data_IF_915218289835
#
_entry.id   IF_915218289835
#
_cell.length_a   1.000
_cell.length_b   1.000
_cell.length_c   1.000
_cell.angle_alpha   90.00
_cell.angle_beta   90.00
_cell.angle_gamma   90.00
#
_symmetry.space_group_name_H-M   'P 1'
#
loop_
_entity.id
_entity.type
_entity.pdbx_description
1 polymer ?
#
# COMPACT_ATOMS: atom_id res chain seq x y z
N UNK A 1 6.39 16.61 -6.55
CA UNK A 1 5.04 16.30 -6.10
C UNK A 1 3.94 16.30 -6.98
N UNK A 2 3.16 14.84 -6.87
CA UNK A 2 2.24 14.49 -7.69
C UNK A 2 1.24 16.08 -7.53
N UNK A 3 0.72 16.98 -7.68
CA UNK A 3 -0.12 17.91 -8.13
C UNK A 3 -1.78 17.30 -7.65
N UNK A 4 -2.49 18.14 -7.46
CA UNK A 4 -3.81 17.79 -7.12
C UNK A 4 -4.26 17.79 -8.79
N UNK A 5 -5.61 16.47 -8.78
CA UNK A 5 -6.30 15.90 -9.60
C UNK A 5 -7.62 17.50 -10.12
N UNK A 6 -7.53 17.86 -11.08
CA UNK A 6 -8.53 18.88 -11.64
C UNK A 6 -9.52 18.43 -12.52
N UNK A 7 -10.78 18.12 -12.34
CA UNK A 7 -11.99 17.75 -13.40
C UNK A 7 -12.61 19.13 -13.40
N UNK A 8 -13.08 19.52 -15.18
CA UNK A 8 -13.73 20.43 -14.63
C UNK A 8 -15.17 19.44 -16.31
N UNK A 9 -16.12 19.57 -15.78
CA UNK A 9 -17.45 19.37 -16.47
C UNK A 9 -18.14 20.31 -16.70
N UNK A 10 -18.95 20.42 -18.20
CA UNK A 10 -19.86 21.37 -18.22
C UNK A 10 -20.85 20.49 -19.31
N UNK A 11 -21.97 20.61 -18.49
CA UNK A 11 -23.16 19.51 -19.47
C UNK A 11 -23.70 20.17 -20.25
N UNK A 12 -24.00 19.66 -20.96
CA UNK A 12 -24.26 19.43 -22.48
C UNK A 12 -25.84 18.81 -22.82
N UNK A 13 -26.92 19.24 -22.74
CA UNK A 13 -28.34 19.25 -22.88
C UNK A 13 -28.94 18.87 -21.77
N UNK A 14 -30.52 18.89 -21.21
CA UNK A 14 -31.30 18.18 -20.31
C UNK A 14 -31.04 19.53 -19.49
N UNK A 15 -31.55 18.52 -18.17
CA UNK A 15 -32.16 20.09 -17.08
C UNK A 15 -30.78 20.73 -16.63
N UNK A 16 -29.93 20.40 -16.80
CA UNK A 16 -28.59 21.41 -16.36
C UNK A 16 -27.58 21.88 -17.25
N UNK A 17 -28.39 21.94 -18.66
CA UNK A 17 -27.20 22.53 -20.08
C UNK A 17 -26.48 23.75 -19.29
N UNK A 18 -25.49 23.62 -19.67
CA UNK A 18 -24.44 25.35 -19.13
C UNK A 18 -23.68 25.10 -18.01
N UNK A 19 -24.41 24.16 -17.22
CA UNK A 19 -23.78 24.09 -15.66
C UNK A 19 -22.54 23.53 -15.68
N UNK A 20 -21.40 23.95 -14.67
CA UNK A 20 -20.15 23.50 -14.04
C UNK A 20 -20.50 22.58 -13.06
N UNK A 21 -19.47 21.57 -13.63
CA UNK A 21 -19.10 20.79 -12.17
C UNK A 21 -17.28 21.08 -11.94
N UNK A 22 -17.45 21.36 -10.89
CA UNK A 22 -15.79 21.65 -11.11
C UNK A 22 -15.48 20.47 -10.01
N UNK A 23 -14.04 19.76 -9.97
CA UNK A 23 -13.87 18.39 -8.94
C UNK A 23 -12.50 18.45 -8.78
N UNK A 24 -12.12 18.89 -7.68
CA UNK A 24 -10.67 18.67 -6.80
C UNK A 24 -10.23 17.58 -5.89
N UNK A 25 -9.21 17.08 -6.10
CA UNK A 25 -8.84 15.79 -5.92
C UNK A 25 -7.60 15.99 -5.14
N UNK A 26 -7.01 17.08 -4.28
CA UNK A 26 -5.83 17.13 -3.71
C UNK A 26 -5.14 15.86 -3.03
N UNK A 27 -4.33 15.24 -3.89
CA UNK A 27 -3.58 13.92 -3.59
C UNK A 27 -2.47 14.09 -2.26
N UNK A 28 -1.44 15.08 -2.36
CA UNK A 28 -0.59 15.94 -1.31
C UNK A 28 -0.03 14.99 -0.71
N UNK A 29 0.76 14.37 -1.41
CA UNK A 29 1.56 13.18 -1.59
C UNK A 29 2.99 13.76 -0.94
N UNK A 30 3.30 13.23 0.50
CA UNK A 30 4.39 12.90 1.29
C UNK A 30 5.75 12.29 0.62
N UNK A 31 6.70 12.54 0.69
CA UNK A 31 8.28 12.01 0.42
C UNK A 31 7.80 10.38 2.03
N UNK A 32 7.69 9.44 1.39
CA UNK A 32 7.95 8.70 2.43
C UNK A 32 9.17 7.39 2.95
N UNK A 33 9.81 7.66 3.50
CA UNK A 33 10.73 7.01 3.96
C UNK A 33 10.95 5.49 4.86
N UNK A 34 11.35 4.72 4.28
CA UNK A 34 11.11 3.03 4.75
C UNK A 34 12.56 2.68 5.16
N UNK A 35 12.38 1.91 6.28
CA UNK A 35 13.41 0.97 7.21
C UNK A 35 12.90 -0.16 6.53
N UNK A 36 14.13 -1.00 6.79
CA UNK A 36 13.30 -2.51 6.93
C UNK A 36 15.09 -3.19 7.15
N UNK A 37 14.41 -4.29 7.88
CA UNK A 37 15.35 -5.39 8.71
C UNK A 37 15.26 -6.70 8.21
N UNK A 38 15.82 -7.48 8.13
CA UNK A 38 15.58 -8.82 7.40
C UNK A 38 16.51 -9.95 7.74
N UNK A 39 16.25 -11.18 8.03
CA UNK A 39 16.68 -11.98 8.33
C UNK A 39 17.02 -13.64 7.72
N UNK A 40 17.66 -14.32 7.16
CA UNK A 40 17.91 -15.50 6.48
C UNK A 40 18.67 -16.11 7.51
N UNK A 41 18.11 -17.32 7.49
CA UNK A 41 18.40 -18.97 8.20
C UNK A 41 18.42 -20.06 7.03
N UNK A 42 19.51 -20.99 7.01
CA UNK A 42 19.60 -22.05 5.80
C UNK A 42 19.48 -23.41 7.30
N UNK A 43 18.39 -24.02 7.41
CA UNK A 43 18.97 -25.17 8.72
C UNK A 43 19.71 -26.83 7.36
N UNK A 44 19.43 -26.33 6.44
CA UNK A 44 20.36 -27.49 5.80
C UNK A 44 20.09 -26.84 4.38
N UNK A 45 20.92 -27.75 3.43
CA UNK A 45 21.25 -27.14 2.05
C UNK A 45 20.06 -26.73 1.13
N UNK A 46 19.10 -27.82 1.75
CA UNK A 46 18.13 -27.81 0.96
C UNK A 46 17.19 -26.47 0.84
N UNK A 47 16.98 -25.57 2.52
CA UNK A 47 16.06 -24.87 2.85
C UNK A 47 16.54 -23.95 3.07
N UNK A 48 15.94 -22.80 2.80
CA UNK A 48 16.26 -21.52 3.16
C UNK A 48 15.29 -20.84 3.36
N UNK A 49 15.06 -20.14 4.66
CA UNK A 49 13.95 -19.52 5.91
C UNK A 49 14.82 -18.13 5.80
N UNK A 50 13.41 -17.28 5.44
CA UNK A 50 14.11 -15.30 5.55
C UNK A 50 12.40 -15.29 6.14
N UNK A 51 12.49 -14.04 6.97
CA UNK A 51 11.65 -13.03 7.47
C UNK A 51 12.21 -11.58 7.68
N UNK A 52 11.39 -10.92 7.24
CA UNK A 52 11.92 -9.77 7.70
C UNK A 52 10.67 -8.41 8.48
N UNK A 53 10.96 -7.27 8.64
CA UNK A 53 10.05 -6.48 9.24
C UNK A 53 10.42 -5.09 8.08
N UNK A 54 9.40 -4.32 8.01
CA UNK A 54 9.37 -3.32 7.09
C UNK A 54 8.26 -1.74 7.91
N UNK A 55 9.03 -0.58 7.80
CA UNK A 55 8.26 0.59 8.39
C UNK A 55 8.21 1.47 7.68
N UNK A 56 7.44 2.55 7.39
CA UNK A 56 6.99 3.46 6.96
C UNK A 56 7.31 4.51 7.71
N UNK A 57 8.49 5.48 8.14
CA UNK A 57 8.32 6.50 8.87
C UNK A 57 7.42 7.45 8.93
N UNK A 58 6.79 7.75 7.61
CA UNK A 58 5.98 8.59 7.36
C UNK A 58 4.44 8.28 6.76
N UNK A 59 3.37 8.73 7.35
CA UNK A 59 2.02 8.60 5.97
C UNK A 59 2.16 9.15 5.05
N UNK A 60 2.15 8.03 3.78
CA UNK A 60 2.06 8.51 2.13
C UNK A 60 0.90 10.08 2.38
N UNK A 61 -0.04 9.85 2.62
CA UNK A 61 -0.81 11.28 2.70
C UNK A 61 -1.49 11.73 3.73
N UNK A 62 -1.28 13.31 4.08
CA UNK A 62 -1.54 13.75 5.31
C UNK A 62 -2.54 13.67 5.75
N UNK A 63 -3.31 13.67 7.30
CA UNK A 63 -4.16 12.86 7.85
C UNK A 63 -5.88 14.33 7.14
N UNK A 64 -5.40 15.28 6.89
CA UNK A 64 -6.44 16.24 6.45
C UNK A 64 -6.51 15.24 4.97
N UNK A 65 -6.14 15.02 4.04
CA UNK A 65 -6.11 14.41 3.11
C UNK A 65 -6.21 13.13 3.00
N UNK A 66 -6.44 12.33 4.12
CA UNK A 66 -7.07 10.78 3.86
C UNK A 66 -8.53 10.96 3.69
N UNK A 67 -8.52 10.29 2.35
CA UNK A 67 -9.70 9.64 1.86
C UNK A 67 -10.46 8.26 1.90
N UNK A 68 -11.26 7.50 2.40
CA UNK A 68 -12.01 6.56 1.79
C UNK A 68 -12.00 5.66 1.19
N UNK A 69 -11.69 6.77 -0.51
CA UNK A 69 -11.42 6.07 -1.55
C UNK A 69 -10.08 5.13 -2.07
N UNK A 70 -9.34 5.56 -1.15
CA UNK A 70 -7.34 5.49 -1.75
C UNK A 70 -6.94 4.70 0.06
N UNK A 71 -6.36 3.25 -0.53
CA UNK A 71 -5.85 2.56 0.28
C UNK A 71 -4.51 2.80 0.54
N UNK A 72 -4.09 4.16 0.85
CA UNK A 72 -2.73 4.42 0.86
C UNK A 72 -1.99 4.31 2.48
N UNK A 73 -2.92 3.77 3.15
CA UNK A 73 -2.31 3.95 4.47
C UNK A 73 -1.61 3.23 5.27
N UNK A 74 -1.41 1.94 4.51
CA UNK A 74 -0.36 0.87 4.87
C UNK A 74 1.26 1.34 5.06
N UNK A 75 1.66 0.75 6.38
CA UNK A 75 3.06 1.28 6.97
C UNK A 75 3.75 0.55 7.35
N UNK A 76 3.64 -0.91 8.11
CA UNK A 76 4.01 -1.81 8.88
C UNK A 76 3.88 -3.26 7.49
N UNK A 77 5.11 -3.92 7.33
CA UNK A 77 4.84 -5.17 6.87
C UNK A 77 5.84 -5.99 7.56
N UNK A 78 5.46 -7.45 7.67
CA UNK A 78 5.72 -8.74 8.15
C UNK A 78 6.15 -9.10 7.38
N UNK A 79 7.00 -9.79 6.41
CA UNK A 79 7.63 -11.23 5.56
C UNK A 79 8.31 -12.13 5.76
N UNK A 80 7.39 -13.02 5.35
CA UNK A 80 8.19 -14.63 6.22
C UNK A 80 7.57 -15.45 4.82
N UNK A 81 9.37 -16.32 4.45
CA UNK A 81 9.34 -16.66 3.27
C UNK A 81 9.60 -18.28 3.60
N UNK A 82 9.79 -19.45 2.73
CA UNK A 82 10.76 -20.40 2.89
C UNK A 82 11.15 -20.62 1.64
N UNK A 83 12.53 -20.94 0.81
CA UNK A 83 12.53 -21.74 -0.30
C UNK A 83 13.00 -23.36 0.30
N UNK A 84 12.43 -23.92 -0.87
CA UNK A 84 12.80 -25.46 -0.57
C UNK A 84 13.90 -25.83 -2.07
N UNK A 85 14.66 -26.20 -2.09
CA UNK A 85 15.63 -26.52 -2.92
C UNK A 85 15.67 -27.94 -3.55
N UNK A 86 15.05 -28.81 -4.02
CA UNK A 86 14.80 -30.38 -4.54
C UNK A 86 16.12 -30.35 -5.95
N UNK A 87 16.99 -31.21 -5.80
CA UNK A 87 17.65 -31.72 -6.58
C UNK A 87 19.06 -29.95 -6.55
N UNK A 88 20.09 -30.20 -7.33
CA UNK A 88 20.75 -29.17 -7.09
C UNK A 88 20.02 -28.07 -8.49
N UNK A 89 19.25 -28.35 -9.00
CA UNK A 89 18.47 -27.62 -10.24
C UNK A 89 17.60 -26.94 -9.75
N UNK A 90 16.53 -27.22 -9.08
CA UNK A 90 15.32 -26.57 -8.78
C UNK A 90 14.86 -26.42 -7.89
N UNK A 91 14.29 -25.02 -6.94
CA UNK A 91 13.66 -24.04 -6.02
C UNK A 91 12.52 -23.92 -6.48
N UNK A 92 11.84 -24.02 -5.00
CA UNK A 92 10.41 -23.67 -4.99
C UNK A 92 10.31 -22.88 -3.81
N UNK A 93 9.77 -21.53 -3.97
CA UNK A 93 9.36 -20.14 -2.68
C UNK A 93 8.52 -20.41 -2.32
N UNK A 94 8.02 -20.27 -1.07
CA UNK A 94 6.46 -19.52 -0.72
C UNK A 94 6.37 -18.25 0.25
N UNK A 95 5.71 -17.73 0.04
CA UNK A 95 5.97 -16.23 1.27
C UNK A 95 4.59 -15.92 1.39
N UNK A 96 4.64 -14.93 2.61
CA UNK A 96 3.48 -14.62 2.96
C UNK A 96 3.87 -13.11 3.49
N UNK A 97 3.40 -12.30 2.50
CA UNK A 97 3.09 -10.80 4.02
C UNK A 97 2.25 -10.24 4.50
N UNK A 98 2.29 -10.29 5.78
CA UNK A 98 1.26 -9.34 6.62
C UNK A 98 2.00 -7.75 6.49
N UNK A 99 0.79 -7.15 6.19
CA UNK A 99 0.81 -5.69 5.98
C UNK A 99 -0.37 -5.06 7.07
N UNK A 100 0.05 -4.25 7.94
CA UNK A 100 -0.93 -3.54 8.84
C UNK A 100 -0.69 -2.00 9.30
N UNK A 101 -1.68 -0.81 9.42
CA UNK A 101 -1.44 0.40 10.26
C UNK A 101 -2.08 0.85 11.01
N UNK A 102 -1.81 1.52 12.15
CA UNK A 102 -2.22 2.11 12.98
C UNK A 102 -3.47 3.26 12.31
N UNK A 103 -4.48 3.04 13.24
CA UNK A 103 -5.72 4.12 13.06
C UNK A 103 -5.44 5.47 12.44
N UNK A 104 -5.65 6.01 11.28
CA UNK A 104 -5.42 6.93 11.34
C UNK A 104 -6.98 8.04 11.25
N UNK A 105 -7.08 9.16 11.84
CA UNK A 105 -8.07 10.23 11.58
C UNK A 105 -7.72 11.40 10.82
N UNK A 106 -9.24 11.50 9.82
CA UNK A 106 -9.46 12.78 9.53
C UNK A 106 -10.54 13.53 10.61
N UNK A 107 -10.26 14.77 10.55
CA UNK A 107 -11.38 14.99 11.59
C UNK A 107 -12.72 15.51 10.86
N UNK A 108 -12.78 15.17 9.18
CA UNK A 108 -13.95 15.69 9.22
C UNK A 108 -13.41 17.79 8.69
N UNK A 109 -14.22 17.83 8.04
CA UNK A 109 -14.79 19.13 7.07
C UNK A 109 -13.21 19.70 6.57
N UNK A 110 -12.52 18.15 5.62
CA UNK A 110 -11.35 18.94 4.84
C UNK A 110 -11.79 18.48 3.45
N UNK A 111 -10.79 19.08 2.51
CA UNK A 111 -10.85 18.45 1.27
C UNK A 111 -10.89 16.67 0.89
N UNK A 112 -10.32 16.24 1.44
CA UNK A 112 -10.52 14.67 1.74
C UNK A 112 -11.61 13.72 1.88
N UNK A 113 -12.21 14.79 3.12
CA UNK A 113 -13.61 13.85 3.92
C UNK A 113 -14.64 15.55 4.45
N UNK A 114 -15.69 15.45 4.29
CA UNK A 114 -16.50 16.35 4.69
C UNK A 114 -16.94 15.53 6.65
N UNK A 115 -17.45 14.14 6.61
CA UNK A 115 -17.25 14.17 8.07
C UNK A 115 -16.04 13.49 8.41
N UNK A 116 -15.96 13.48 9.46
CA UNK A 116 -14.68 12.81 10.06
C UNK A 116 -14.57 11.52 9.86
N UNK A 117 -13.96 11.06 9.89
CA UNK A 117 -13.42 9.33 9.45
C UNK A 117 -12.28 9.10 10.44
N UNK A 118 -12.28 7.44 10.61
CA UNK A 118 -11.33 6.86 11.39
C UNK A 118 -10.79 5.52 9.76
N UNK A 119 -9.78 5.46 9.82
CA UNK A 119 -9.26 4.27 8.48
C UNK A 119 -8.15 3.34 9.51
N UNK A 120 -8.43 1.71 8.91
CA UNK A 120 -7.55 0.94 9.38
C UNK A 120 -7.06 0.04 8.45
N UNK A 121 -6.19 -0.36 8.36
CA UNK A 121 -5.87 -1.25 6.75
C UNK A 121 -5.16 -2.44 7.39
N UNK A 122 -5.59 -3.82 7.32
CA UNK A 122 -4.88 -5.27 7.42
C UNK A 122 -4.67 -5.43 5.61
N UNK A 123 -3.48 -6.11 5.18
CA UNK A 123 -3.55 -6.61 3.68
C UNK A 123 -2.83 -7.77 4.36
N UNK A 124 -3.29 -8.89 2.74
CA UNK A 124 -2.49 -10.34 3.17
C UNK A 124 -1.46 -10.86 1.57
N UNK A 125 -0.41 -10.71 1.44
CA UNK A 125 -0.19 -11.16 0.40
C UNK A 125 0.91 -12.55 -0.31
N UNK A 126 -0.05 -13.39 -0.30
CA UNK A 126 0.37 -14.68 -0.36
C UNK A 126 1.89 -14.43 -1.88
N UNK A 127 2.45 -14.96 -1.63
CA UNK A 127 3.83 -15.17 -2.76
C UNK A 127 4.22 -16.66 -2.98
N UNK A 128 3.89 -17.25 -4.39
CA UNK A 128 5.09 -18.32 -4.73
C UNK A 128 5.87 -17.86 -6.11
N UNK A 129 6.98 -18.73 -6.29
CA UNK A 129 8.08 -18.72 -6.82
C UNK A 129 8.68 -20.01 -7.33
N UNK A 130 9.17 -20.15 -8.42
CA UNK A 130 9.61 -21.59 -8.84
C UNK A 130 11.18 -21.02 -9.66
N UNK A 131 12.27 -21.44 -9.50
CA UNK A 131 13.73 -21.50 -10.00
C UNK A 131 14.27 -22.61 -10.78
N UNK A 132 14.45 -22.58 -11.85
CA UNK A 132 15.47 -23.55 -12.32
C UNK A 132 16.66 -22.96 -13.00
N UNK A 133 17.91 -24.05 -12.57
CA UNK A 133 19.14 -23.94 -13.13
C UNK A 133 19.46 -24.22 -13.94
N UNK A 134 19.97 -24.01 -14.99
CA UNK A 134 20.40 -25.21 -16.33
C UNK A 134 22.51 -25.45 -16.02
#
# INVERSE_FOLDING_TARGET
MLGNAAFAFTAEGGLFDGQNLNVLIPLGFNHATTITLGAEWSPSPEWTLRSGLSRALQQLVKNENLSGTFPTITQNHLVVNSSYRWQKRHEFTAGMTFAWTKPIKNPGNTVGSTPAIEARNRQFTPSLGYRFQF
#
